data_IF_536022809359
#
_entry.id   IF_536022809359
#
_cell.length_a   1.000
_cell.length_b   1.000
_cell.length_c   1.000
_cell.angle_alpha   90.00
_cell.angle_beta   90.00
_cell.angle_gamma   90.00
#
_symmetry.space_group_name_H-M   'P 1'
#
loop_
_entity.id
_entity.type
_entity.pdbx_description
1 polymer ?
#
# COMPACT_ATOMS: atom_id res chain seq x y z
N UNK A 1 -5.18 -9.31 33.26
CA UNK A 1 -4.38 -9.07 31.99
C UNK A 1 -4.76 -9.26 30.76
N UNK A 2 -5.78 -7.79 30.48
CA UNK A 2 -6.59 -7.77 29.46
C UNK A 2 -6.12 -6.65 28.31
N UNK A 3 -5.40 -7.43 27.33
CA UNK A 3 -5.30 -6.42 26.02
C UNK A 3 -6.14 -6.52 25.43
N UNK A 4 -7.04 -5.22 25.26
CA UNK A 4 -7.93 -5.22 24.12
C UNK A 4 -7.17 -5.13 22.73
N UNK A 5 -7.51 -6.20 22.22
CA UNK A 5 -7.00 -6.56 20.48
C UNK A 5 -7.54 -5.22 19.62
N UNK A 6 -6.50 -4.46 19.58
CA UNK A 6 -6.55 -3.59 18.67
C UNK A 6 -7.17 -3.74 17.70
N UNK A 7 -8.38 -3.53 17.03
CA UNK A 7 -9.04 -3.43 15.72
C UNK A 7 -8.25 -2.90 14.75
N UNK A 8 -7.44 -3.49 14.39
CA UNK A 8 -6.68 -2.72 12.90
C UNK A 8 -7.65 -2.30 12.40
N UNK A 9 -7.93 -1.05 11.95
CA UNK A 9 -8.97 -0.82 10.77
C UNK A 9 -8.78 -1.41 9.47
N UNK A 10 -9.46 -2.74 9.09
CA UNK A 10 -10.14 -3.84 8.09
C UNK A 10 -9.85 -2.57 6.90
N UNK A 11 -9.12 -1.31 6.61
CA UNK A 11 -9.07 -0.83 5.90
C UNK A 11 -8.86 -2.01 4.23
N UNK A 12 -10.19 -1.74 3.07
CA UNK A 12 -9.30 -2.14 2.03
C UNK A 12 -7.93 -2.11 1.57
N UNK A 13 -7.48 -3.13 1.49
CA UNK A 13 -5.86 -3.16 0.66
C UNK A 13 -6.04 -2.81 -1.08
N UNK A 14 -5.62 -1.87 -1.30
CA UNK A 14 -5.57 -1.56 -2.60
C UNK A 14 -4.44 -1.94 -3.40
N UNK A 15 -4.74 -2.60 -4.86
CA UNK A 15 -3.86 -3.03 -5.56
C UNK A 15 -2.88 -1.68 -6.48
N UNK A 16 -1.84 -1.57 -6.35
CA UNK A 16 -0.49 -0.71 -6.89
C UNK A 16 0.35 -1.72 -7.38
N UNK A 17 0.55 -0.62 -8.87
CA UNK A 17 1.54 -1.62 -10.15
C UNK A 17 2.53 -0.52 -10.33
N UNK A 18 3.60 -1.03 -10.46
CA UNK A 18 5.21 -0.36 -10.98
C UNK A 18 4.76 -0.54 -12.27
N UNK A 19 5.37 0.14 -13.07
CA UNK A 19 5.75 0.23 -15.01
C UNK A 19 6.85 -1.02 -14.91
N UNK A 20 7.77 -1.37 -14.46
CA UNK A 20 7.97 -2.65 -14.40
C UNK A 20 7.19 -4.00 -14.30
N UNK A 21 6.24 -4.07 -13.60
CA UNK A 21 5.17 -5.53 -13.67
C UNK A 21 5.00 -5.55 -12.26
N UNK A 22 5.67 -4.91 -11.27
CA UNK A 22 5.83 -5.75 -9.37
C UNK A 22 4.36 -4.97 -8.92
N UNK A 23 3.92 -5.78 -7.87
CA UNK A 23 2.63 -5.11 -7.55
C UNK A 23 2.96 -5.29 -5.75
N UNK A 24 2.43 -4.37 -5.71
CA UNK A 24 2.03 -4.52 -3.91
C UNK A 24 0.78 -4.19 -3.30
N UNK A 25 0.37 -4.56 -2.56
CA UNK A 25 -0.97 -3.98 -1.74
C UNK A 25 -1.10 -2.96 0.06
N UNK A 26 -1.29 -1.92 -0.46
CA UNK A 26 -1.90 -0.56 0.48
C UNK A 26 -2.48 -0.23 0.84
N UNK A 27 -2.69 0.16 2.10
CA UNK A 27 -3.84 1.14 2.47
C UNK A 27 -3.82 2.56 1.72
N UNK A 28 -5.20 3.10 1.45
CA UNK A 28 -5.69 4.24 0.50
C UNK A 28 -4.86 4.93 1.65
N UNK A 29 -4.57 5.09 3.03
CA UNK A 29 -3.68 6.26 3.24
C UNK A 29 -2.22 6.32 2.92
N UNK A 30 -1.78 5.00 3.18
CA UNK A 30 -0.31 4.26 3.58
C UNK A 30 -0.12 5.49 1.54
N UNK A 31 -0.97 5.29 0.79
CA UNK A 31 -0.87 5.53 -0.68
C UNK A 31 -0.74 7.31 -0.65
N UNK A 32 -1.83 7.25 -0.16
CA UNK A 32 -2.14 9.02 -0.20
C UNK A 32 -1.28 10.02 0.85
N UNK A 33 -0.40 9.51 1.86
CA UNK A 33 0.49 9.81 3.04
C UNK A 33 2.06 10.15 1.71
N UNK A 34 2.28 9.42 1.32
CA UNK A 34 3.65 9.35 0.63
C UNK A 34 3.55 8.46 -0.56
N UNK A 35 4.84 8.95 -1.27
CA UNK A 35 4.81 8.65 -2.88
C UNK A 35 5.76 7.33 -2.40
N UNK A 36 5.10 6.07 -3.01
CA UNK A 36 5.67 4.68 -3.00
C UNK A 36 6.83 4.45 -4.00
N UNK A 37 7.84 4.58 -4.22
CA UNK A 37 8.91 4.04 -5.47
C UNK A 37 9.30 2.93 -5.33
N UNK A 38 9.27 1.70 -6.37
CA UNK A 38 9.64 0.69 -6.33
C UNK A 38 11.11 0.75 -6.19
N UNK A 39 11.70 -0.48 -5.26
CA UNK A 39 13.28 -0.75 -5.84
C UNK A 39 14.23 -0.92 -6.71
N UNK A 40 13.48 -1.74 -7.72
CA UNK A 40 13.85 -2.15 -8.92
C UNK A 40 13.81 -1.06 -10.13
N UNK A 41 12.90 -0.45 -9.80
CA UNK A 41 12.77 0.52 -11.68
C UNK A 41 13.09 2.08 -10.95
N UNK A 42 12.65 2.33 -9.77
CA UNK A 42 12.60 3.69 -8.86
C UNK A 42 11.85 4.51 -9.58
N UNK A 43 10.70 4.00 -10.25
CA UNK A 43 8.95 4.87 -10.48
C UNK A 43 8.61 4.35 -9.48
N UNK A 44 7.36 5.65 -9.70
CA UNK A 44 6.53 5.24 -8.15
C UNK A 44 5.62 4.16 -8.73
N UNK A 45 4.62 3.55 -7.95
CA UNK A 45 3.69 2.99 -8.09
C UNK A 45 2.42 3.95 -8.35
N UNK A 46 1.39 3.28 -9.11
CA UNK A 46 0.41 3.50 -9.40
C UNK A 46 -0.76 2.36 -9.19
N UNK A 47 -1.86 3.23 -8.42
CA UNK A 47 -3.13 2.54 -8.32
C UNK A 47 -3.47 1.70 -9.44
N UNK A 48 -4.03 0.60 -9.58
CA UNK A 48 -4.89 -0.55 -11.01
C UNK A 48 -6.40 0.26 -10.71
N UNK A 49 -6.59 1.13 -11.04
CA UNK A 49 -8.48 1.92 -11.09
C UNK A 49 -9.17 0.67 -11.52
#
# INVERSE_FOLDING_TARGET
SDTPGGEKPKGRLLKATCHCGYIIRLSKTTFEATTIRCDECEEPFALDA
#
